data_IF_854023572049
#
_entry.id   IF_854023572049
#
_cell.length_a   1.000
_cell.length_b   1.000
_cell.length_c   1.000
_cell.angle_alpha   90.00
_cell.angle_beta   90.00
_cell.angle_gamma   90.00
#
_symmetry.space_group_name_H-M   'P 1'
#
loop_
_entity.id
_entity.type
_entity.pdbx_description
1 polymer ?
#
# COMPACT_ATOMS: atom_id res chain seq x y z
N UNK A 1 -22.84 16.91 24.84
CA UNK A 1 -22.90 16.27 23.76
C UNK A 1 -22.31 15.67 22.91
N UNK A 2 -22.22 14.27 22.52
CA UNK A 2 -20.97 13.82 21.37
C UNK A 2 -21.62 13.97 20.19
N UNK A 3 -20.95 14.84 19.65
CA UNK A 3 -21.02 15.41 18.41
C UNK A 3 -20.24 14.36 17.27
N UNK A 4 -21.15 13.60 16.28
CA UNK A 4 -20.85 12.25 15.73
C UNK A 4 -20.11 12.89 14.39
N UNK A 5 -18.57 13.18 14.68
CA UNK A 5 -17.76 13.84 14.02
C UNK A 5 -17.89 12.64 12.88
N UNK A 6 -18.15 11.61 13.09
CA UNK A 6 -18.30 10.79 11.50
C UNK A 6 -19.35 10.89 10.75
N UNK A 7 -20.51 11.30 10.99
CA UNK A 7 -21.37 11.84 10.06
C UNK A 7 -21.26 12.62 8.89
N UNK A 8 -20.49 13.99 9.21
CA UNK A 8 -20.01 14.62 8.61
C UNK A 8 -19.04 14.49 7.46
N UNK A 9 -18.20 13.21 7.65
CA UNK A 9 -17.35 12.55 6.94
C UNK A 9 -17.84 11.74 5.52
N UNK A 10 -17.70 12.67 4.46
CA UNK A 10 -17.67 12.32 2.69
C UNK A 10 -16.72 12.28 2.28
N UNK A 11 -16.33 10.53 2.01
CA UNK A 11 -15.33 10.09 1.11
C UNK A 11 -14.86 11.16 -0.33
N UNK A 12 -16.35 11.38 -0.78
CA UNK A 12 -16.36 12.53 -2.37
C UNK A 12 -15.15 13.65 -2.27
N UNK A 13 -15.13 13.74 -1.22
CA UNK A 13 -14.40 15.44 -1.13
C UNK A 13 -12.84 14.92 -0.56
N UNK A 14 -12.42 13.40 -0.77
CA UNK A 14 -11.28 13.51 -0.74
C UNK A 14 -10.36 12.69 -2.30
N UNK A 15 -9.75 14.16 -2.61
CA UNK A 15 -9.20 13.83 -4.19
C UNK A 15 -8.19 12.29 -3.93
N UNK A 16 -7.60 12.44 -3.05
CA UNK A 16 -6.57 10.80 -3.31
C UNK A 16 -6.70 9.55 -2.47
N UNK A 17 -6.70 8.35 -2.22
CA UNK A 17 -6.74 7.28 -1.38
C UNK A 17 -6.02 7.68 -0.07
N UNK A 18 -4.87 8.90 -0.37
CA UNK A 18 -3.81 8.87 0.92
C UNK A 18 -5.35 9.68 1.98
N UNK A 19 -5.42 10.76 1.42
CA UNK A 19 -6.49 11.66 1.99
C UNK A 19 -7.54 10.89 2.53
N UNK A 20 -8.07 9.68 2.03
CA UNK A 20 -9.36 8.92 2.15
C UNK A 20 -8.63 7.87 3.69
N UNK A 21 -7.88 7.34 3.35
CA UNK A 21 -7.01 6.38 4.21
C UNK A 21 -6.40 7.74 5.94
N UNK A 22 -6.22 8.67 5.29
CA UNK A 22 -5.94 9.71 6.84
C UNK A 22 -7.03 9.68 7.42
N UNK A 23 -8.25 10.40 6.34
CA UNK A 23 -9.62 10.25 7.27
C UNK A 23 -10.04 9.53 7.59
N UNK A 24 -9.80 8.21 7.37
CA UNK A 24 -10.16 6.54 7.86
C UNK A 24 -9.55 6.58 9.13
N UNK A 25 -8.26 6.70 9.22
CA UNK A 25 -7.25 6.40 10.19
C UNK A 25 -7.95 7.37 11.43
N UNK A 26 -8.24 8.63 11.11
CA UNK A 26 -8.45 9.64 12.00
C UNK A 26 -10.17 8.93 12.26
N UNK A 27 -10.74 8.88 12.19
CA UNK A 27 -12.18 8.99 12.33
C UNK A 27 -12.05 7.47 12.82
N UNK A 28 -11.62 6.83 12.41
CA UNK A 28 -12.23 5.16 13.16
C UNK A 28 -10.83 4.16 12.76
N UNK A 29 -9.51 4.61 13.63
CA UNK A 29 -8.25 3.74 13.96
C UNK A 29 -8.81 2.54 13.72
N UNK A 30 -9.35 2.27 14.80
CA UNK A 30 -9.94 0.76 15.37
C UNK A 30 -10.40 0.05 14.20
N UNK A 31 -11.16 0.47 13.60
CA UNK A 31 -12.21 -0.28 12.26
C UNK A 31 -11.38 -1.14 11.18
N UNK A 32 -11.63 -2.35 11.54
CA UNK A 32 -11.27 -3.34 10.29
C UNK A 32 -10.84 -2.92 8.87
N UNK A 33 -9.91 -2.64 7.89
CA UNK A 33 -10.20 -2.24 6.81
C UNK A 33 -9.85 -3.39 5.70
N UNK A 34 -8.93 -4.85 6.03
CA UNK A 34 -9.05 -5.87 5.68
C UNK A 34 -8.74 -6.89 6.36
N UNK A 35 -8.80 -7.77 6.10
CA UNK A 35 -8.61 -9.07 6.61
C UNK A 35 -8.35 -10.15 5.80
N UNK A 36 -6.65 -10.54 5.66
CA UNK A 36 -6.17 -11.64 4.99
C UNK A 36 -6.95 -12.85 5.42
N UNK A 37 -6.65 -13.79 5.36
CA UNK A 37 -7.12 -15.32 5.43
C UNK A 37 -6.25 -16.23 4.67
N UNK A 38 -5.09 -16.45 5.35
CA UNK A 38 -3.63 -17.52 4.59
C UNK A 38 -4.64 -18.50 4.50
N UNK A 39 -4.82 -19.59 3.69
CA UNK A 39 -5.18 -21.07 3.44
C UNK A 39 -6.73 -20.48 3.51
N UNK A 40 -7.53 -19.39 3.63
CA UNK A 40 -9.30 -19.30 3.42
C UNK A 40 -10.14 -20.06 4.62
N UNK A 41 -8.99 -20.31 5.62
CA UNK A 41 -9.51 -20.11 7.32
C UNK A 41 -10.62 -19.14 7.66
N UNK A 42 -11.53 -19.10 8.49
CA UNK A 42 -12.10 -18.29 9.21
C UNK A 42 -11.45 -17.46 9.87
N UNK A 43 -10.29 -17.65 10.51
CA UNK A 43 -9.58 -17.02 11.40
C UNK A 43 -8.79 -16.63 10.72
N UNK A 44 -8.67 -15.07 9.91
CA UNK A 44 -7.87 -14.30 9.30
C UNK A 44 -7.06 -13.46 10.00
N UNK A 45 -5.88 -12.95 9.58
CA UNK A 45 -5.10 -11.56 10.02
C UNK A 45 -5.46 -10.16 9.76
N UNK A 46 -6.20 -9.71 10.71
CA UNK A 46 -6.89 -8.45 10.56
C UNK A 46 -5.83 -7.14 10.48
N UNK A 47 -6.38 -6.38 9.91
CA UNK A 47 -5.71 -4.62 9.76
C UNK A 47 -6.60 -4.21 10.23
N UNK A 48 -6.62 -2.93 10.82
CA UNK A 48 -7.46 -1.22 11.35
C UNK A 48 -6.80 -0.74 10.36
N UNK A 49 -7.68 0.42 9.90
CA UNK A 49 -7.23 1.89 9.41
C UNK A 49 -6.12 2.06 10.22
N UNK A 50 -5.78 2.38 11.25
CA UNK A 50 -5.16 3.15 12.60
C UNK A 50 -3.36 2.58 12.00
N UNK A 51 -3.73 0.71 12.30
CA UNK A 51 -2.16 -0.09 11.71
C UNK A 51 -1.92 0.24 10.16
N UNK A 52 -2.97 0.26 9.11
CA UNK A 52 -2.61 0.21 7.89
C UNK A 52 -1.85 2.05 7.71
N UNK A 53 -2.07 2.62 8.09
CA UNK A 53 -1.75 4.75 7.88
C UNK A 53 -0.29 4.26 8.77
N UNK A 54 0.01 3.77 10.17
CA UNK A 54 1.43 3.39 10.92
C UNK A 54 2.22 3.17 9.61
N UNK A 55 1.69 1.57 9.43
CA UNK A 55 3.11 0.80 8.83
C UNK A 55 3.30 1.57 7.72
N UNK A 56 2.13 1.69 6.53
CA UNK A 56 2.49 2.58 5.30
C UNK A 56 3.13 3.87 5.54
N UNK A 57 3.10 4.77 6.47
CA UNK A 57 3.77 5.59 6.53
C UNK A 57 5.59 5.44 6.83
N UNK A 58 5.59 4.31 8.36
CA UNK A 58 6.93 3.49 8.21
C UNK A 58 7.56 3.24 7.06
N UNK A 59 7.03 2.39 6.35
CA UNK A 59 7.52 1.81 4.26
C UNK A 59 7.45 3.15 3.93
N UNK A 60 7.24 4.49 3.78
CA UNK A 60 7.13 5.58 2.82
C UNK A 60 8.46 6.33 3.05
N UNK A 61 8.53 6.14 5.03
CA UNK A 61 9.88 6.76 5.62
C UNK A 61 11.13 5.99 4.85
N UNK A 62 10.95 4.98 5.26
CA UNK A 62 12.33 3.79 4.34
C UNK A 62 12.11 4.27 2.91
N UNK A 63 11.21 3.79 2.22
CA UNK A 63 11.48 4.49 1.02
C UNK A 63 12.06 5.78 0.47
N UNK A 64 11.92 7.07 1.02
CA UNK A 64 12.01 8.20 0.76
C UNK A 64 13.26 8.50 0.98
N UNK A 65 14.20 7.69 1.93
CA UNK A 65 15.63 7.58 2.03
C UNK A 65 16.29 7.84 0.42
N UNK A 66 15.85 6.78 -0.31
CA UNK A 66 16.18 7.04 -1.53
C UNK A 66 16.08 6.44 -2.91
N UNK A 67 14.56 7.30 -2.44
CA UNK A 67 13.93 7.69 -3.39
C UNK A 67 13.59 9.24 -4.00
N UNK A 68 13.18 10.01 -5.02
CA UNK A 68 12.14 11.08 -4.99
C UNK A 68 10.75 10.87 -5.40
N UNK A 69 10.14 12.04 -5.38
CA UNK A 69 8.62 11.71 -5.38
C UNK A 69 8.76 11.69 -6.69
N UNK A 70 7.49 10.77 -7.55
CA UNK A 70 7.45 10.78 -8.84
C UNK A 70 8.25 9.18 -9.89
N UNK A 71 9.32 8.50 -8.89
CA UNK A 71 10.13 7.65 -9.28
C UNK A 71 9.12 6.44 -8.74
N UNK A 72 9.48 5.51 -9.66
CA UNK A 72 8.46 4.19 -9.88
C UNK A 72 9.14 3.21 -9.03
N UNK A 73 8.33 2.61 -8.27
CA UNK A 73 8.80 1.52 -7.65
C UNK A 73 7.99 0.17 -7.92
N UNK A 74 8.77 -0.83 -8.23
CA UNK A 74 8.68 -2.10 -8.99
C UNK A 74 8.31 -2.87 -7.62
N UNK A 75 7.00 -3.33 -7.27
CA UNK A 75 6.42 -4.31 -6.43
C UNK A 75 6.15 -5.37 -7.16
N UNK A 76 7.68 -6.20 -6.20
CA UNK A 76 7.17 -7.87 -6.28
C UNK A 76 6.84 -8.82 -5.34
N UNK A 77 5.31 -8.37 -4.56
CA UNK A 77 4.86 -8.89 -3.89
C UNK A 77 4.31 -10.51 -3.89
N UNK A 78 4.13 -10.83 -3.49
CA UNK A 78 2.92 -12.35 -3.37
C UNK A 78 1.23 -11.44 -3.08
N UNK A 79 0.45 -12.00 -3.65
CA UNK A 79 -0.67 -11.68 -2.62
C UNK A 79 -0.95 -11.43 -0.74
N UNK A 80 -0.98 -10.51 -0.24
CA UNK A 80 -1.33 -10.41 0.92
C UNK A 80 -0.88 -9.18 1.39
N UNK A 81 -0.85 -8.93 2.94
CA UNK A 81 -0.91 -7.54 3.63
C UNK A 81 0.29 -7.07 3.75
N UNK A 82 1.28 -8.02 3.07
CA UNK A 82 2.75 -6.95 2.75
C UNK A 82 2.28 -6.14 1.57
N UNK A 83 2.16 -6.64 0.25
CA UNK A 83 1.95 -5.89 -0.75
C UNK A 83 0.77 -4.87 -0.30
N UNK A 84 -0.06 -4.70 0.20
CA UNK A 84 -1.13 -3.55 0.54
C UNK A 84 -0.39 -2.66 1.38
N UNK A 85 0.21 -3.03 2.09
CA UNK A 85 1.57 -2.08 3.25
C UNK A 85 2.26 -1.17 2.64
N UNK A 86 2.69 -2.00 1.23
CA UNK A 86 3.61 -1.66 0.15
C UNK A 86 3.03 -0.95 -0.80
N UNK A 87 2.43 -0.75 -0.82
CA UNK A 87 1.38 -0.23 -1.49
C UNK A 87 0.93 1.25 -1.16
N UNK A 88 0.28 1.25 -0.37
CA UNK A 88 -0.11 2.47 0.26
C UNK A 88 1.48 2.96 1.08
N UNK A 89 2.39 2.26 0.74
CA UNK A 89 3.32 3.11 1.58
C UNK A 89 4.68 4.01 0.34
N UNK A 90 4.13 3.09 -0.87
CA UNK A 90 4.66 3.66 -2.18
C UNK A 90 3.55 5.31 -2.16
N UNK A 91 2.48 5.11 -2.26
CA UNK A 91 1.38 6.57 -2.36
C UNK A 91 1.79 7.73 -1.06
N UNK A 92 2.13 7.19 0.04
CA UNK A 92 2.56 8.10 1.02
C UNK A 92 3.78 8.85 0.37
N UNK A 93 4.54 8.20 -0.54
CA UNK A 93 6.30 8.41 -0.48
C UNK A 93 5.99 9.50 -1.63
N UNK A 94 5.18 9.26 -2.45
CA UNK A 94 4.89 10.02 -3.73
C UNK A 94 5.29 9.15 -4.48
N UNK A 95 5.26 7.72 -4.71
CA UNK A 95 6.24 7.28 -5.81
C UNK A 95 5.03 6.41 -6.51
N UNK A 96 5.11 6.23 -7.43
CA UNK A 96 4.68 5.40 -8.59
C UNK A 96 4.34 3.86 -8.25
N UNK A 97 3.30 3.20 -8.17
CA UNK A 97 3.28 1.85 -7.68
C UNK A 97 3.12 1.14 -8.77
N UNK A 98 4.29 0.18 -9.16
CA UNK A 98 4.22 -0.51 -10.66
C UNK A 98 3.96 -2.59 -9.56
N UNK A 99 2.93 -2.68 -9.39
CA UNK A 99 3.06 -4.22 -9.25
C UNK A 99 3.27 -4.96 -10.68
N UNK A 100 4.00 -6.07 -10.13
CA UNK A 100 4.42 -7.12 -10.89
C UNK A 100 3.76 -8.37 -10.11
N UNK A 101 4.25 -9.87 -10.99
CA UNK A 101 4.47 -10.69 -10.34
C UNK A 101 5.66 -11.38 -10.27
N UNK A 102 5.68 -11.61 -8.93
CA UNK A 102 7.12 -12.17 -8.50
C UNK A 102 7.87 -13.24 -9.16
N UNK A 103 9.01 -13.21 -9.21
CA UNK A 103 9.65 -14.24 -10.42
C UNK A 103 9.50 -15.74 -9.85
N UNK A 104 9.05 -16.39 -10.42
CA UNK A 104 9.19 -18.07 -9.66
C UNK A 104 10.23 -18.57 -10.48
N UNK A 105 10.50 -19.82 -9.27
CA UNK A 105 11.82 -20.44 -9.07
C UNK A 105 12.16 -21.00 -11.24
N UNK A 106 11.82 -21.23 -11.88
CA UNK A 106 12.00 -21.58 -12.79
C UNK A 106 11.49 -20.94 -14.46
N UNK A 107 11.04 -19.48 -13.97
CA UNK A 107 10.36 -18.33 -14.52
C UNK A 107 11.67 -17.71 -15.97
N UNK A 108 11.22 -18.05 -16.47
CA UNK A 108 12.31 -16.76 -17.94
C UNK A 108 11.96 -15.02 -17.00
N UNK A 109 13.27 -14.63 -16.75
CA UNK A 109 13.16 -13.30 -16.23
C UNK A 109 12.89 -12.22 -17.35
N UNK A 110 13.07 -12.86 -19.07
CA UNK A 110 13.07 -11.64 -19.86
C UNK A 110 11.56 -10.96 -19.81
N UNK A 111 10.42 -11.06 -19.08
CA UNK A 111 9.40 -10.32 -19.10
C UNK A 111 9.92 -9.18 -18.04
N UNK A 112 9.97 -9.46 -16.98
CA UNK A 112 10.79 -8.66 -15.55
C UNK A 112 11.56 -7.57 -16.15
N UNK A 113 12.18 -8.19 -17.14
CA UNK A 113 13.53 -7.08 -17.65
C UNK A 113 12.84 -6.40 -18.30
N UNK A 114 12.07 -6.91 -19.14
CA UNK A 114 11.41 -5.54 -20.28
C UNK A 114 10.48 -4.61 -19.31
N UNK A 115 9.61 -5.14 -18.44
CA UNK A 115 9.14 -3.88 -17.53
C UNK A 115 10.30 -3.25 -16.79
N UNK A 116 10.78 -4.24 -16.35
CA UNK A 116 11.65 -2.54 -15.51
C UNK A 116 12.75 -1.67 -16.24
N UNK A 117 13.33 -1.97 -17.64
CA UNK A 117 14.15 -1.12 -18.88
C UNK A 117 12.60 -0.73 -19.33
N UNK A 118 11.47 -0.67 -19.49
CA UNK A 118 10.14 0.43 -19.67
C UNK A 118 10.34 1.57 -18.82
N UNK A 119 10.33 1.38 -17.42
CA UNK A 119 10.46 2.04 -16.68
C UNK A 119 11.11 3.58 -16.06
N UNK A 120 12.36 3.14 -16.79
CA UNK A 120 13.13 4.51 -16.28
C UNK A 120 13.78 3.53 -14.96
N UNK A 121 14.63 5.21 -14.51
CA UNK A 121 14.70 4.63 -12.79
C UNK A 121 13.85 3.70 -12.18
N UNK A 122 13.91 2.84 -11.30
CA UNK A 122 12.89 2.08 -10.99
C UNK A 122 13.48 1.35 -9.31
N UNK A 123 13.03 1.31 -8.39
CA UNK A 123 13.24 0.80 -7.13
C UNK A 123 12.15 -0.50 -6.90
N UNK A 124 13.18 -1.65 -7.10
CA UNK A 124 12.28 -3.37 -6.67
C UNK A 124 12.64 -3.48 -4.89
N UNK A 125 11.18 -3.66 -4.90
CA UNK A 125 10.77 -4.29 -3.49
C UNK A 125 9.91 -5.47 -3.28
N UNK A 126 10.49 -6.50 -2.13
CA UNK A 126 9.69 -7.35 -1.90
C UNK A 126 10.02 -8.12 -0.67
#
# INVERSE_FOLDING_TARGET
MSVDVHSDFNPSRCSTLIELLEARAALHPEKVVFTFLPDGEEAGITVTYGELSTRAKAIANRFGEHTQVGDRALMLFPSGLEFIFAFFGCMYAGLIAVPAYPPRRNQNLGRLKSIIDGLGEVIATY
#
